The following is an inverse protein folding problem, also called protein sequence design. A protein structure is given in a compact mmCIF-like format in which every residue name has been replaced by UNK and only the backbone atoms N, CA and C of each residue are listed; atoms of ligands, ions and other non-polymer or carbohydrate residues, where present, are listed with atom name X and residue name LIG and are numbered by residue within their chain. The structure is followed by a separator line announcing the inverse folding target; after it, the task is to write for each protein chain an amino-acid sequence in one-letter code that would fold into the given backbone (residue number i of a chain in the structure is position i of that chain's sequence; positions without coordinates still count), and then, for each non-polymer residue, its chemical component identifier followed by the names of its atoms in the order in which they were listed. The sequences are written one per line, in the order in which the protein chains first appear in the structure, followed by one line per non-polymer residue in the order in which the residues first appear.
data_IF_970034216330
#
_entry.id   IF_970034216330
#
_cell.length_a   1.000
_cell.length_b   1.000
_cell.length_c   1.000
_cell.angle_alpha   90.00
_cell.angle_beta   90.00
_cell.angle_gamma   90.00
#
_symmetry.space_group_name_H-M   'P 1'
#
loop_
_entity.id
_entity.type
_entity.pdbx_description
1 polymer ?
#
# COMPACT_ATOMS: atom_id res chain seq x y z
N UNK A 1 52.68 49.14 49.20
CA UNK A 1 52.91 47.92 50.27
C UNK A 1 53.64 46.68 49.70
N UNK A 2 54.62 46.38 49.13
CA UNK A 2 55.81 45.85 49.89
C UNK A 2 55.59 44.14 49.97
N UNK A 3 55.98 43.71 49.63
CA UNK A 3 57.57 43.09 49.27
C UNK A 3 57.73 42.19 48.32
N UNK A 4 58.59 42.31 47.77
CA UNK A 4 59.83 41.31 47.47
C UNK A 4 60.07 39.80 47.40
N UNK A 5 60.65 39.64 46.24
CA UNK A 5 61.92 39.03 46.33
C UNK A 5 62.20 37.42 46.60
N UNK A 6 62.41 36.55 45.52
CA UNK A 6 63.88 36.23 45.56
C UNK A 6 63.92 35.42 44.34
N UNK A 7 64.82 35.47 43.85
CA UNK A 7 65.66 34.58 43.17
C UNK A 7 66.79 33.12 43.18
N UNK A 8 66.33 32.52 42.76
CA UNK A 8 67.43 31.43 42.26
C UNK A 8 67.86 30.94 40.74
N UNK A 9 69.08 31.19 40.49
CA UNK A 9 69.80 30.99 39.10
C UNK A 9 70.04 29.75 39.37
N UNK A 10 69.87 28.69 38.38
CA UNK A 10 71.27 27.48 38.10
C UNK A 10 71.17 27.21 36.78
N UNK A 11 72.54 27.35 36.00
CA UNK A 11 73.07 27.09 35.04
C UNK A 11 73.00 25.97 34.34
N UNK A 12 72.96 26.31 33.02
CA UNK A 12 73.76 25.32 31.86
C UNK A 12 73.94 23.81 31.48
N UNK A 13 73.23 23.39 30.70
CA UNK A 13 73.98 22.64 29.49
C UNK A 13 73.61 23.12 28.34
N UNK A 14 74.36 22.70 27.56
CA UNK A 14 73.50 23.00 25.86
C UNK A 14 73.81 21.26 25.29
N UNK A 15 72.79 20.68 25.43
CA UNK A 15 72.78 19.58 24.27
C UNK A 15 72.41 19.77 23.20
N UNK A 16 73.11 20.02 22.06
CA UNK A 16 72.39 20.21 20.48
C UNK A 16 71.94 18.52 20.05
N UNK A 17 70.34 18.52 19.65
CA UNK A 17 70.27 17.26 18.88
C UNK A 17 69.67 18.13 17.42
N UNK A 18 69.80 17.24 16.83
CA UNK A 18 69.48 17.58 15.06
C UNK A 18 68.00 17.48 14.79
N UNK A 19 68.04 18.95 14.28
CA UNK A 19 66.81 18.94 13.90
C UNK A 19 66.28 17.93 12.37
N UNK A 20 65.34 16.77 13.13
CA UNK A 20 64.86 16.03 11.77
C UNK A 20 63.24 17.02 11.25
N UNK A 21 62.99 16.96 10.01
CA UNK A 21 62.33 17.80 9.50
C UNK A 21 60.80 16.53 9.81
N UNK A 22 59.91 17.02 9.98
CA UNK A 22 58.44 16.64 10.61
C UNK A 22 57.93 15.75 8.87
N UNK A 23 58.35 14.28 9.22
CA UNK A 23 57.81 13.61 8.40
C UNK A 23 56.22 14.03 8.02
N UNK A 24 55.50 14.63 6.85
CA UNK A 24 54.35 14.65 6.23
C UNK A 24 53.91 13.38 6.06
N UNK A 25 53.05 12.76 7.66
CA UNK A 25 51.86 11.47 8.02
C UNK A 25 51.09 11.96 6.57
N UNK A 26 51.44 11.37 5.23
CA UNK A 26 50.11 11.31 4.15
C UNK A 26 49.19 10.14 5.34
N UNK A 27 48.22 10.99 5.34
CA UNK A 27 47.34 10.01 6.21
C UNK A 27 46.60 9.66 5.02
N UNK A 28 47.05 8.45 4.42
CA UNK A 28 46.12 8.02 3.08
C UNK A 28 45.11 7.38 3.89
N UNK A 29 43.70 7.82 4.07
CA UNK A 29 42.41 7.30 4.66
C UNK A 29 42.76 6.04 3.75
N UNK A 30 42.88 4.97 4.87
CA UNK A 30 42.57 3.27 3.87
C UNK A 30 40.99 3.50 4.08
N UNK A 31 40.18 3.26 2.62
CA UNK A 31 38.88 3.17 3.13
C UNK A 31 38.85 1.89 3.52
N UNK A 32 38.00 1.38 4.11
CA UNK A 32 38.15 0.09 4.68
C UNK A 32 37.71 -0.72 3.50
N UNK A 33 38.42 -2.38 3.84
CA UNK A 33 37.75 -3.03 2.51
C UNK A 33 36.40 -3.41 2.33
N UNK A 34 35.47 -3.14 3.25
CA UNK A 34 34.03 -3.35 3.39
C UNK A 34 33.77 -2.09 2.54
N UNK A 35 33.90 -0.88 2.16
CA UNK A 35 33.80 0.12 1.69
C UNK A 35 34.35 -0.35 0.10
N UNK A 36 35.26 -0.69 -0.38
CA UNK A 36 35.57 -1.41 -1.72
C UNK A 36 34.50 -2.33 -2.40
N UNK A 37 34.40 -3.54 -1.44
CA UNK A 37 32.91 -4.55 -1.74
C UNK A 37 32.27 -4.05 -2.18
N UNK A 38 31.20 -2.84 -0.96
CA UNK A 38 30.34 -1.94 -1.29
C UNK A 38 30.28 -1.34 -2.76
N UNK A 39 31.53 -0.59 -3.11
CA UNK A 39 31.41 0.10 -4.69
C UNK A 39 31.15 -1.35 -5.95
N UNK A 40 32.04 -1.82 -5.17
CA UNK A 40 32.14 -2.76 -6.68
C UNK A 40 30.97 -3.69 -6.65
N UNK A 41 29.92 -3.83 -5.80
CA UNK A 41 28.76 -4.47 -4.96
C UNK A 41 27.84 -3.69 -5.69
N UNK A 42 27.58 -2.78 -5.66
CA UNK A 42 26.90 -1.36 -6.52
C UNK A 42 27.21 -1.45 -7.63
N UNK A 43 28.11 -1.54 -8.32
CA UNK A 43 28.86 -1.60 -9.82
C UNK A 43 28.20 -2.96 -10.44
N UNK A 44 28.15 -3.55 -10.06
CA UNK A 44 27.99 -5.20 -10.36
C UNK A 44 26.04 -4.84 -10.73
N UNK A 45 25.75 -4.42 -9.59
CA UNK A 45 24.00 -4.08 -10.17
C UNK A 45 24.04 -3.59 -11.37
N UNK A 46 24.31 -1.85 -10.73
CA UNK A 46 24.16 -0.92 -12.07
C UNK A 46 24.37 -1.62 -13.38
N UNK A 47 25.78 -2.51 -13.43
CA UNK A 47 25.97 -3.08 -15.14
C UNK A 47 24.78 -3.67 -15.47
N UNK A 48 24.34 -5.15 -14.25
CA UNK A 48 23.22 -5.75 -14.28
C UNK A 48 21.84 -5.14 -15.32
N UNK A 49 21.55 -3.95 -14.29
CA UNK A 49 20.66 -3.41 -14.97
C UNK A 49 20.76 -2.55 -15.86
N UNK A 50 21.55 -2.09 -16.19
CA UNK A 50 22.22 -1.52 -17.36
C UNK A 50 22.36 -2.72 -18.73
N UNK A 51 22.09 -3.96 -18.56
CA UNK A 51 22.32 -4.93 -19.49
C UNK A 51 20.58 -5.41 -19.40
N UNK A 52 19.74 -4.67 -18.59
CA UNK A 52 18.16 -5.17 -18.67
C UNK A 52 17.18 -3.85 -19.34
N UNK A 53 17.99 -3.00 -19.38
CA UNK A 53 17.13 -1.69 -20.20
C UNK A 53 18.02 -1.47 -21.67
N UNK A 54 18.98 -2.53 -22.42
CA UNK A 54 18.71 -2.50 -23.16
C UNK A 54 18.12 -3.98 -23.75
N UNK A 55 17.20 -4.52 -23.49
CA UNK A 55 16.48 -5.29 -23.70
C UNK A 55 15.48 -5.00 -25.15
N UNK A 56 15.18 -5.52 -26.11
CA UNK A 56 14.42 -5.24 -27.13
C UNK A 56 12.92 -5.17 -27.09
N UNK A 57 12.28 -5.59 -25.42
CA UNK A 57 11.44 -4.73 -24.97
C UNK A 57 11.21 -3.27 -24.34
N UNK A 58 12.57 -2.74 -24.54
CA UNK A 58 12.88 -1.42 -24.10
C UNK A 58 12.27 -0.34 -25.39
N UNK A 59 12.67 -0.87 -26.65
CA UNK A 59 12.56 0.07 -28.37
C UNK A 59 10.69 0.21 -28.06
N UNK A 60 10.17 -0.85 -27.33
CA UNK A 60 8.62 -1.01 -27.81
C UNK A 60 7.48 -0.64 -27.07
N UNK A 61 8.33 -0.24 -25.69
CA UNK A 61 7.56 -0.10 -24.38
C UNK A 61 8.01 0.63 -23.50
N UNK A 62 7.14 1.95 -22.44
CA UNK A 62 7.74 2.89 -21.88
C UNK A 62 8.66 1.83 -20.35
N UNK A 63 9.77 2.26 -19.98
CA UNK A 63 10.34 1.58 -18.85
C UNK A 63 10.54 2.94 -17.59
N UNK A 64 9.77 2.98 -16.79
CA UNK A 64 10.63 3.86 -15.58
C UNK A 64 10.80 2.63 -14.07
N UNK A 65 11.84 2.78 -14.01
CA UNK A 65 13.01 1.80 -13.15
C UNK A 65 13.34 2.73 -11.86
N UNK A 66 13.59 2.82 -10.58
CA UNK A 66 13.96 3.98 -9.88
C UNK A 66 14.74 2.45 -8.57
N UNK A 67 16.02 2.37 -8.12
CA UNK A 67 16.65 1.63 -7.24
C UNK A 67 17.19 2.58 -6.15
N UNK A 68 16.60 2.62 -4.96
CA UNK A 68 17.58 3.16 -3.76
C UNK A 68 18.21 2.21 -2.45
N UNK A 69 19.43 2.82 -2.16
CA UNK A 69 19.95 1.80 -1.42
C UNK A 69 19.52 2.50 0.20
N UNK A 70 18.61 2.33 0.90
CA UNK A 70 18.21 2.61 2.54
C UNK A 70 19.52 2.55 3.27
N UNK A 71 20.43 1.62 3.09
CA UNK A 71 21.45 1.04 3.97
C UNK A 71 22.95 2.73 3.76
N UNK A 72 22.79 2.88 2.98
CA UNK A 72 24.20 4.34 2.61
C UNK A 72 23.19 5.73 2.42
N UNK A 73 21.22 5.42 2.20
CA UNK A 73 20.55 6.91 2.06
C UNK A 73 21.00 6.98 0.52
N UNK A 74 21.39 6.55 -0.21
CA UNK A 74 21.42 6.73 -1.81
C UNK A 74 20.97 6.57 -3.13
N UNK A 75 21.06 7.16 -3.96
CA UNK A 75 20.38 6.51 -5.07
C UNK A 75 21.21 6.16 -6.13
N UNK A 76 21.04 4.16 -6.01
CA UNK A 76 21.27 3.47 -6.93
C UNK A 76 21.45 3.22 -8.18
N UNK A 77 20.14 3.34 -8.27
CA UNK A 77 19.94 3.63 -10.31
C UNK A 77 18.60 4.07 -11.04
N UNK A 78 18.60 4.65 -11.66
CA UNK A 78 17.92 5.42 -12.34
C UNK A 78 17.71 5.00 -13.54
N UNK A 79 16.40 5.03 -14.37
CA UNK A 79 16.09 4.52 -15.49
C UNK A 79 14.35 5.37 -16.06
N UNK A 80 14.67 6.36 -16.34
CA UNK A 80 13.07 6.94 -16.64
C UNK A 80 12.32 7.37 -15.62
N UNK A 81 12.85 7.17 -14.15
CA UNK A 81 12.74 7.54 -13.12
C UNK A 81 11.82 8.88 -12.66
N UNK A 82 11.52 9.63 -13.72
CA UNK A 82 10.65 11.05 -13.23
C UNK A 82 9.47 11.23 -14.52
N UNK A 83 9.44 9.94 -14.99
CA UNK A 83 8.42 9.33 -16.11
C UNK A 83 7.42 9.51 -15.63
N UNK A 84 6.18 10.12 -16.03
CA UNK A 84 4.78 9.81 -15.26
C UNK A 84 4.33 8.71 -16.00
N UNK A 85 3.70 8.06 -15.70
CA UNK A 85 2.96 6.82 -15.95
C UNK A 85 1.94 6.31 -14.55
N UNK A 86 1.07 5.06 -15.51
CA UNK A 86 0.12 5.29 -14.69
C UNK A 86 0.67 3.58 -14.11
N UNK A 87 0.25 3.51 -12.58
CA UNK A 87 0.98 2.74 -11.64
C UNK A 87 0.33 1.63 -11.73
N UNK A 88 -0.74 1.65 -11.92
CA UNK A 88 -1.88 0.29 -11.78
C UNK A 88 -1.79 -0.02 -10.06
N UNK A 89 -2.28 -1.15 -9.95
CA UNK A 89 -2.03 -1.48 -8.60
C UNK A 89 -0.68 -1.28 -7.41
N UNK A 90 0.20 -0.78 -8.51
CA UNK A 90 1.14 -0.08 -7.35
C UNK A 90 1.03 1.39 -6.49
N UNK A 91 0.02 1.88 -6.88
CA UNK A 91 -0.97 2.90 -5.88
C UNK A 91 -1.15 2.33 -4.63
N UNK A 92 -1.56 1.48 -4.59
CA UNK A 92 -1.52 1.31 -3.25
C UNK A 92 -0.87 1.19 -2.23
N UNK A 93 0.71 1.14 -2.68
CA UNK A 93 1.82 1.85 -1.38
C UNK A 93 1.51 3.10 -1.15
N UNK A 94 1.08 4.11 -2.04
CA UNK A 94 0.82 5.00 -1.69
C UNK A 94 0.36 5.41 -0.19
N UNK A 95 -1.41 5.32 -1.10
CA UNK A 95 -2.48 5.05 -0.43
C UNK A 95 -2.20 4.34 1.19
N UNK A 96 -1.47 3.01 0.97
CA UNK A 96 -1.07 2.28 2.65
C UNK A 96 -0.10 3.20 3.23
N UNK A 97 0.81 3.54 2.56
CA UNK A 97 1.93 4.24 3.33
C UNK A 97 0.98 5.66 3.93
N UNK A 98 0.20 6.62 2.90
CA UNK A 98 -0.51 7.94 3.73
C UNK A 98 -1.03 7.48 5.03
N UNK A 99 -1.94 6.39 4.53
CA UNK A 99 -2.67 5.80 5.74
C UNK A 99 -1.79 5.71 7.04
N UNK A 100 -1.08 4.84 7.07
CA UNK A 100 -0.28 4.42 8.23
C UNK A 100 0.17 6.01 8.75
N UNK A 101 0.69 6.83 7.71
CA UNK A 101 1.46 8.16 8.56
C UNK A 101 0.26 9.38 8.86
N UNK A 102 -1.02 9.11 8.69
CA UNK A 102 -2.08 9.68 9.02
C UNK A 102 -3.11 9.30 9.95
N UNK A 103 -3.44 7.97 10.14
CA UNK A 103 -4.30 6.95 11.02
C UNK A 103 -3.39 6.11 12.01
N UNK A 104 -2.23 5.60 11.94
CA UNK A 104 -1.81 5.20 12.77
C UNK A 104 -1.80 3.98 12.59
N UNK A 105 -0.88 2.75 13.07
CA UNK A 105 -0.97 1.49 12.90
C UNK A 105 -2.18 0.85 13.64
N UNK A 106 -2.63 1.15 14.65
CA UNK A 106 -3.81 0.92 15.13
C UNK A 106 -5.19 1.59 15.22
N UNK A 107 -5.02 2.04 13.71
CA UNK A 107 -6.47 2.56 12.93
C UNK A 107 -7.09 1.69 13.27
N UNK A 108 -8.85 1.63 13.77
CA UNK A 108 -9.97 0.97 13.78
C UNK A 108 -10.64 1.68 12.45
N UNK A 109 -11.20 0.72 11.47
CA UNK A 109 -12.37 0.80 10.55
C UNK A 109 -13.78 0.51 11.72
N UNK A 110 -14.92 1.05 11.68
CA UNK A 110 -15.96 0.94 12.37
C UNK A 110 -17.38 1.19 12.13
N UNK A 111 -18.08 0.23 11.89
CA UNK A 111 -19.43 0.42 11.96
C UNK A 111 -20.09 0.26 13.08
N UNK A 112 -21.31 0.44 12.96
CA UNK A 112 -22.51 1.28 14.04
C UNK A 112 -23.43 1.01 14.01
N UNK A 113 -24.41 0.81 14.83
CA UNK A 113 -25.69 0.48 15.19
C UNK A 113 -26.25 1.12 16.34
N UNK A 114 -27.33 2.43 16.27
CA UNK A 114 -27.82 2.88 16.77
C UNK A 114 -29.18 2.88 16.90
N UNK A 115 -29.63 3.21 18.14
CA UNK A 115 -31.73 3.69 18.53
C UNK A 115 -31.41 5.53 18.27
N UNK A 116 -32.50 5.64 17.83
CA UNK A 116 -32.94 7.03 18.09
C UNK A 116 -33.68 7.89 19.40
N UNK A 117 -33.95 6.52 20.01
CA UNK A 117 -35.01 6.68 21.86
C UNK A 117 -33.98 5.09 22.21
N UNK A 118 -34.03 5.36 23.63
CA UNK A 118 -33.78 4.41 24.32
C UNK A 118 -34.42 3.05 24.46
N UNK A 119 -33.72 2.34 24.38
CA UNK A 119 -34.71 0.60 24.32
C UNK A 119 -35.37 0.43 25.73
N UNK A 120 -36.30 0.45 26.05
CA UNK A 120 -37.72 0.35 27.45
C UNK A 120 -38.00 -0.72 27.82
N UNK A 121 -38.71 -1.36 26.53
CA UNK A 121 -39.47 -2.79 26.13
C UNK A 121 -39.25 -3.73 24.88
N UNK A 122 -40.10 -4.99 25.03
CA UNK A 122 -39.59 -5.97 23.52
C UNK A 122 -40.13 -4.73 22.24
N UNK A 123 -40.95 -3.44 22.51
CA UNK A 123 -40.88 -2.62 21.58
C UNK A 123 -40.14 -1.21 21.74
N UNK A 124 -39.12 -1.28 20.17
CA UNK A 124 -38.12 -0.06 19.87
C UNK A 124 -39.36 1.33 19.38
N UNK A 125 -39.74 1.97 20.52
CA UNK A 125 -41.05 3.18 19.74
C UNK A 125 -40.09 4.26 19.18
N UNK A 126 -39.13 4.07 18.18
CA UNK A 126 -37.93 4.81 17.44
C UNK A 126 -37.25 3.93 16.32
N UNK A 127 -36.68 4.39 15.92
CA UNK A 127 -35.47 3.91 14.56
C UNK A 127 -34.43 3.53 14.98
N UNK A 128 -33.75 2.87 14.38
CA UNK A 128 -32.19 1.97 14.12
C UNK A 128 -31.57 2.90 13.18
N UNK A 129 -30.35 3.26 13.44
CA UNK A 129 -29.47 3.99 12.72
C UNK A 129 -28.25 2.97 12.90
N UNK A 130 -28.07 2.32 11.10
CA UNK A 130 -26.71 2.34 11.01
C UNK A 130 -25.68 3.40 10.11
N UNK A 131 -24.90 2.88 10.88
CA UNK A 131 -23.75 4.15 10.74
C UNK A 131 -22.22 3.29 9.67
N UNK A 132 -22.17 3.86 8.29
CA UNK A 132 -21.14 2.68 7.56
C UNK A 132 -19.81 3.65 8.04
N UNK A 133 -19.07 3.08 8.30
CA UNK A 133 -17.45 3.29 8.75
C UNK A 133 -16.95 3.01 7.31
N UNK A 134 -17.24 2.52 6.25
CA UNK A 134 -16.27 1.85 5.01
C UNK A 134 -15.23 0.64 5.33
N UNK A 135 -16.10 -0.16 6.30
CA UNK A 135 -15.53 -1.10 6.78
C UNK A 135 -15.48 -2.43 5.61
N UNK A 136 -14.61 -2.69 4.86
CA UNK A 136 -14.38 -3.82 3.82
C UNK A 136 -14.59 -5.06 4.39
N UNK A 137 -14.64 -5.12 5.42
CA UNK A 137 -14.30 -6.63 5.64
C UNK A 137 -15.50 -7.05 6.84
N UNK A 138 -16.69 -6.07 6.87
CA UNK A 138 -17.90 -6.54 7.24
C UNK A 138 -18.69 -7.58 7.23
N UNK A 139 -18.65 -8.70 7.94
CA UNK A 139 -19.24 -9.98 7.46
C UNK A 139 -19.93 -10.20 8.55
N UNK A 140 -20.75 -11.71 8.05
CA UNK A 140 -21.77 -12.46 8.90
C UNK A 140 -22.25 -12.38 10.33
N UNK A 141 -20.77 -12.51 10.59
CA UNK A 141 -20.68 -12.42 12.24
C UNK A 141 -20.69 -11.04 12.62
N UNK A 142 -20.69 -9.91 12.31
CA UNK A 142 -20.31 -8.70 12.88
C UNK A 142 -21.98 -8.58 12.04
N UNK A 143 -22.38 -8.68 11.41
CA UNK A 143 -24.22 -8.83 11.04
C UNK A 143 -24.94 -9.14 12.31
N UNK A 144 -24.76 -10.29 12.45
CA UNK A 144 -25.15 -11.13 13.68
C UNK A 144 -25.03 -10.53 14.99
N UNK A 145 -23.49 -10.13 15.18
CA UNK A 145 -23.62 -9.77 16.72
C UNK A 145 -24.34 -8.15 16.52
N UNK A 146 -24.92 -7.67 15.66
CA UNK A 146 -26.32 -6.03 15.68
C UNK A 146 -27.65 -6.75 16.16
N UNK A 147 -27.73 -7.93 15.53
CA UNK A 147 -28.86 -8.72 15.65
C UNK A 147 -29.07 -8.99 17.30
N UNK A 148 -28.04 -9.93 17.62
CA UNK A 148 -27.67 -10.03 18.95
C UNK A 148 -27.72 -9.50 20.23
N UNK A 149 -27.01 -7.72 19.84
CA UNK A 149 -27.33 -7.07 20.33
C UNK A 149 -28.45 -6.13 21.03
N UNK A 150 -29.72 -6.25 19.85
CA UNK A 150 -31.13 -5.88 19.77
C UNK A 150 -31.68 -6.97 20.52
N UNK A 151 -31.53 -8.33 20.69
CA UNK A 151 -32.19 -10.11 21.26
C UNK A 151 -32.14 -9.45 22.55
N UNK A 152 -30.40 -9.22 23.06
CA UNK A 152 -30.28 -9.13 24.17
C UNK A 152 -30.67 -7.66 25.12
N UNK A 153 -31.26 -7.15 24.32
CA UNK A 153 -32.12 -5.90 24.96
C UNK A 153 -33.52 -6.33 25.02
N UNK A 154 -34.18 -7.21 24.69
CA UNK A 154 -35.17 -7.77 24.49
C UNK A 154 -36.21 -7.36 23.36
N UNK A 155 -35.57 -6.74 22.27
CA UNK A 155 -36.52 -6.03 21.52
C UNK A 155 -36.60 -7.08 20.11
N UNK A 156 -38.19 -7.12 20.02
CA UNK A 156 -38.76 -8.00 19.14
C UNK A 156 -39.30 -7.10 18.45
N UNK A 157 -39.44 -5.59 18.08
CA UNK A 157 -40.44 -5.08 17.35
C UNK A 157 -39.67 -3.48 17.31
N UNK A 158 -39.65 -3.01 15.98
CA UNK A 158 -39.22 -1.66 15.71
C UNK A 158 -40.17 -0.63 15.37
N UNK A 159 -40.71 0.39 16.07
CA UNK A 159 -41.19 0.76 15.23
C UNK A 159 -41.59 1.65 13.99
N UNK A 160 -40.30 2.28 14.41
CA UNK A 160 -39.52 3.64 13.46
C UNK A 160 -38.57 2.59 12.05
N UNK A 161 -38.18 3.68 11.12
CA UNK A 161 -37.29 3.65 10.61
C UNK A 161 -35.52 2.69 10.22
N UNK A 162 -35.11 1.90 9.55
CA UNK A 162 -33.82 1.92 9.69
C UNK A 162 -33.43 2.72 8.70
N UNK A 163 -32.53 3.99 9.32
CA UNK A 163 -32.16 4.79 8.65
C UNK A 163 -30.52 4.02 8.67
N UNK A 164 -29.99 4.81 7.54
CA UNK A 164 -28.53 4.53 6.65
C UNK A 164 -27.74 5.56 6.61
N UNK A 165 -26.79 5.79 7.74
CA UNK A 165 -25.59 6.89 7.55
C UNK A 165 -24.58 6.87 6.68
N UNK A 166 -24.56 6.89 5.48
CA UNK A 166 -23.43 7.21 4.25
C UNK A 166 -22.84 8.43 4.28
N UNK A 167 -22.75 9.07 5.22
CA UNK A 167 -22.35 10.17 5.27
C UNK A 167 -21.02 10.42 4.92
N UNK A 168 -20.00 9.23 5.39
CA UNK A 168 -18.89 9.32 5.43
C UNK A 168 -18.14 9.70 4.39
N UNK A 169 -19.21 9.45 2.58
CA UNK A 169 -18.48 9.42 1.58
C UNK A 169 -20.00 10.39 1.05
N UNK A 170 -19.31 10.65 -0.40
CA UNK A 170 -20.37 10.96 -1.32
C UNK A 170 -20.88 9.64 -2.09
N UNK A 171 -22.15 10.62 -2.58
CA UNK A 171 -22.91 9.25 -3.40
C UNK A 171 -22.64 8.64 -4.75
N UNK A 172 -21.42 8.87 -5.13
CA UNK A 172 -20.71 8.20 -6.53
C UNK A 172 -20.43 6.59 -6.08
N UNK A 173 -20.75 5.94 -6.36
CA UNK A 173 -20.35 4.34 -6.70
C UNK A 173 -19.58 4.16 -7.19
N UNK A 174 -18.90 4.62 -8.11
CA UNK A 174 -18.00 4.56 -8.70
C UNK A 174 -16.05 5.21 -8.76
N UNK A 175 -15.32 5.11 -8.77
CA UNK A 175 -14.41 5.77 -8.83
C UNK A 175 -14.40 6.78 -9.90
N UNK A 176 -13.75 7.70 -9.73
CA UNK A 176 -13.16 8.71 -11.18
C UNK A 176 -12.17 8.20 -12.07
N UNK A 177 -12.39 7.59 -13.14
CA UNK A 177 -11.68 7.23 -14.04
C UNK A 177 -11.83 5.92 -14.09
N UNK A 178 -12.52 5.21 -13.44
CA UNK A 178 -13.10 3.42 -13.33
C UNK A 178 -13.59 3.52 -14.77
N UNK A 179 -13.35 2.41 -15.96
CA UNK A 179 -13.88 1.91 -16.77
C UNK A 179 -15.26 0.99 -16.42
N UNK A 180 -16.09 1.56 -17.06
CA UNK A 180 -17.70 0.75 -17.22
C UNK A 180 -17.77 -0.74 -16.86
N UNK A 181 -16.49 -1.71 -18.10
CA UNK A 181 -16.47 -2.89 -17.46
C UNK A 181 -15.69 -3.38 -16.75
N UNK A 182 -15.11 -2.11 -15.86
CA UNK A 182 -14.39 -2.71 -14.33
C UNK A 182 -15.37 -3.96 -13.46
N UNK A 183 -14.78 -5.28 -13.60
CA UNK A 183 -15.45 -5.73 -12.34
C UNK A 183 -15.71 -5.11 -10.76
N UNK A 184 -15.91 -3.78 -10.70
CA UNK A 184 -15.17 -3.52 -9.19
C UNK A 184 -17.18 -3.48 -8.78
N UNK A 185 -16.99 -3.50 -7.46
CA UNK A 185 -17.93 -3.30 -6.40
C UNK A 185 -18.61 -1.54 -5.73
N UNK A 186 -19.05 -1.75 -5.69
CA UNK A 186 -19.95 -0.53 -5.48
C UNK A 186 -19.35 0.11 -4.61
N UNK A 187 -18.66 1.79 -4.66
CA UNK A 187 -18.14 2.38 -3.26
C UNK A 187 -18.96 2.91 -2.21
N UNK A 188 -19.42 2.46 -1.47
CA UNK A 188 -20.45 2.78 0.12
C UNK A 188 -19.84 2.61 1.08
N UNK A 189 -20.23 3.68 2.53
CA UNK A 189 -19.49 3.59 3.57
C UNK A 189 -20.18 2.35 4.56
N UNK A 190 -21.47 1.78 3.98
CA UNK A 190 -21.81 0.90 4.34
C UNK A 190 -22.10 -0.79 3.56
N UNK A 191 -21.29 -1.63 4.15
CA UNK A 191 -20.79 -2.87 3.32
C UNK A 191 -21.22 -3.85 4.23
N UNK A 192 -21.58 -4.99 3.13
CA UNK A 192 -21.57 -6.36 4.02
C UNK A 192 -20.87 -7.35 2.72
N UNK A 193 -19.79 -8.39 3.28
CA UNK A 193 -18.85 -8.96 2.32
C UNK A 193 -18.33 -8.40 1.40
N UNK A 194 -17.88 -7.17 1.27
CA UNK A 194 -17.95 -6.03 0.40
C UNK A 194 -18.64 -5.63 -0.77
N UNK A 195 -19.92 -5.65 -0.50
CA UNK A 195 -20.90 -5.14 -1.40
C UNK A 195 -22.05 -4.47 -0.16
N UNK A 196 -22.54 -4.17 -1.91
CA UNK A 196 -23.54 -2.99 -1.02
C UNK A 196 -25.17 -3.62 -0.92
N UNK A 197 -24.95 -4.41 -0.11
CA UNK A 197 -26.10 -5.57 0.03
C UNK A 197 -26.32 -5.63 1.74
N UNK A 198 -26.08 -4.50 2.80
CA UNK A 198 -25.99 -4.29 4.08
C UNK A 198 -27.06 -4.78 4.57
N UNK A 199 -28.10 -3.83 3.60
CA UNK A 199 -29.59 -3.61 4.65
C UNK A 199 -30.54 -4.62 4.52
N UNK A 200 -30.03 -4.95 2.88
CA UNK A 200 -31.15 -6.73 2.31
C UNK A 200 -30.49 -7.85 3.66
N UNK A 201 -29.42 -7.89 3.46
CA UNK A 201 -28.75 -8.88 4.48
C UNK A 201 -29.31 -8.92 6.20
N UNK A 202 -28.93 -7.66 6.59
CA UNK A 202 -29.37 -6.92 8.34
C UNK A 202 -31.37 -7.15 8.24
N UNK A 203 -32.01 -6.95 7.52
CA UNK A 203 -33.16 -6.81 7.66
C UNK A 203 -33.88 -8.91 7.23
N UNK A 204 -33.24 -9.40 6.70
CA UNK A 204 -33.09 -10.84 6.63
C UNK A 204 -32.79 -11.68 8.20
N UNK A 205 -31.62 -10.86 8.70
CA UNK A 205 -31.41 -11.57 9.70
C UNK A 205 -32.12 -11.14 11.34
N UNK A 206 -32.32 -9.65 10.76
CA UNK A 206 -34.04 -9.45 11.79
C UNK A 206 -35.19 -10.33 12.28
N UNK A 207 -35.14 -10.76 10.43
CA UNK A 207 -36.65 -11.67 10.69
C UNK A 207 -36.15 -12.70 10.83
N UNK A 208 -34.97 -13.77 10.78
CA UNK A 208 -34.76 -14.88 11.14
C UNK A 208 -34.52 -14.73 12.90
N UNK A 209 -34.40 -13.53 13.84
CA UNK A 209 -34.12 -13.51 14.86
C UNK A 209 -35.51 -12.90 15.63
N UNK A 210 -36.68 -13.53 14.76
CA UNK A 210 -38.19 -12.81 15.19
C UNK A 210 -38.35 -11.42 15.97
N UNK A 211 -37.52 -10.36 14.58
CA UNK A 211 -37.37 -9.19 15.31
C UNK A 211 -38.00 -8.47 13.74
N UNK A 212 -39.23 -8.01 14.52
CA UNK A 212 -40.08 -7.29 13.12
C UNK A 212 -39.41 -5.90 13.23
N UNK A 213 -39.22 -4.87 11.65
CA UNK A 213 -39.43 -3.81 11.03
C UNK A 213 -40.79 -3.15 10.73
N UNK A 214 -41.63 -2.00 11.19
CA UNK A 214 -42.69 -2.31 11.03
C UNK A 214 -42.15 -0.27 9.86
N UNK A 215 -41.60 0.52 10.09
CA UNK A 215 -41.05 1.42 9.01
C UNK A 215 -40.34 0.91 7.72
N UNK A 216 -39.56 1.51 7.38
CA UNK A 216 -38.85 1.60 6.06
C UNK A 216 -37.59 1.93 5.98
N UNK A 217 -36.85 1.41 4.46
CA UNK A 217 -35.27 2.07 4.85
C UNK A 217 -35.48 3.28 4.43
N UNK A 218 -34.25 4.18 4.90
CA UNK A 218 -34.07 5.70 4.97
C UNK A 218 -32.40 6.31 4.77
N UNK A 219 -32.39 6.74 3.68
CA UNK A 219 -31.11 7.38 4.48
C UNK A 219 -31.41 9.12 5.01
N UNK A 220 -30.17 8.72 6.23
CA UNK A 220 -30.11 10.11 7.14
C UNK A 220 -29.12 10.44 7.57
N UNK A 221 -28.53 11.03 8.09
CA UNK A 221 -27.03 11.25 8.65
C UNK A 221 -27.33 10.46 10.48
N UNK A 222 -26.41 10.39 11.12
CA UNK A 222 -26.87 10.61 12.50
C UNK A 222 -27.64 11.09 13.27
N UNK A 223 -28.14 11.06 14.02
CA UNK A 223 -29.37 12.37 14.76
C UNK A 223 -28.52 12.41 15.76
N UNK A 224 -29.02 13.87 16.22
CA UNK A 224 -28.27 14.29 17.70
C UNK A 224 -29.02 13.34 18.49
N UNK A 225 -28.31 12.72 19.79
CA UNK A 225 -28.50 12.10 20.89
C UNK A 225 -28.58 10.85 20.57
N UNK A 226 -29.03 9.93 19.39
CA UNK A 226 -28.80 8.72 19.07
C UNK A 226 -27.83 7.76 20.09
N UNK A 227 -28.78 7.04 20.60
CA UNK A 227 -27.75 5.67 21.91
C UNK A 227 -26.50 4.62 20.92
N UNK A 228 -25.81 4.83 21.20
CA UNK A 228 -25.08 3.07 20.47
C UNK A 228 -25.58 1.97 21.21
N UNK A 229 -25.85 1.07 20.12
CA UNK A 229 -26.21 -0.57 20.60
C UNK A 229 -25.17 -1.55 20.08
N UNK A 230 -24.59 -1.62 18.83
CA UNK A 230 -23.51 -1.82 18.86
C UNK A 230 -22.54 -1.50 18.31
N UNK A 231 -21.46 -2.07 17.87
CA UNK A 231 -20.16 -1.11 17.01
C UNK A 231 -19.53 -3.15 17.30
N UNK A 232 -18.95 -2.73 15.50
CA UNK A 232 -18.01 -3.59 14.87
C UNK A 232 -16.64 -2.94 14.75
N UNK A 233 -15.22 -3.63 14.59
CA UNK A 233 -14.46 -2.70 14.19
C UNK A 233 -13.40 -3.36 14.12
N UNK A 234 -12.45 -3.44 12.39
CA UNK A 234 -11.63 -4.03 11.71
C UNK A 234 -10.10 -3.04 11.96
N UNK A 235 -9.09 -3.85 12.44
CA UNK A 235 -8.00 -3.51 12.33
C UNK A 235 -7.23 -2.61 10.78
N UNK A 236 -6.51 -1.38 10.91
CA UNK A 236 -6.39 -1.69 9.80
C UNK A 236 -5.07 -2.80 9.10
N UNK A 237 -4.48 -3.34 9.76
CA UNK A 237 -4.05 -4.20 9.39
C UNK A 237 -4.61 -5.77 8.69
N UNK A 238 -5.71 -5.82 9.03
CA UNK A 238 -6.73 -6.74 8.56
C UNK A 238 -6.85 -6.07 7.54
N UNK A 239 -7.00 -5.04 6.99
CA UNK A 239 -7.92 -4.19 5.75
C UNK A 239 -6.48 -4.27 4.63
N UNK A 240 -5.51 -4.11 5.17
CA UNK A 240 -3.71 -3.71 4.73
C UNK A 240 -3.61 -5.31 3.60
N UNK A 241 -3.66 -6.29 5.03
CA UNK A 241 -3.07 -7.63 4.13
C UNK A 241 -4.31 -8.26 3.16
N UNK A 242 -5.31 -8.05 2.61
CA UNK A 242 -5.92 -8.54 1.62
C UNK A 242 -5.54 -7.38 0.38
N UNK A 243 -5.36 -5.83 1.06
CA UNK A 243 -4.84 -4.53 0.06
C UNK A 243 -4.04 -5.00 -0.70
N UNK A 244 -2.97 -5.48 -0.03
CA UNK A 244 -0.98 -5.72 -0.60
C UNK A 244 -1.24 -6.94 -1.29
N UNK A 245 -1.84 -7.95 -0.82
CA UNK A 245 -1.51 -9.50 -0.40
C UNK A 245 -2.37 -9.79 -1.49
N UNK A 246 -3.86 -9.95 -1.79
CA UNK A 246 -4.41 -9.91 -3.13
C UNK A 246 -4.89 -8.92 -3.76
N UNK A 247 -4.20 -7.79 -3.67
CA UNK A 247 -4.61 -6.53 -4.48
C UNK A 247 -5.90 -6.27 -4.22
N UNK A 248 -6.46 -6.38 -3.19
CA UNK A 248 -8.01 -6.87 -3.47
C UNK A 248 -8.28 -4.66 -3.54
N UNK A 249 -9.19 -4.24 -4.47
CA UNK A 249 -9.26 -3.01 -4.71
C UNK A 249 -10.23 -2.04 -3.77
N UNK A 250 -11.55 -3.43 -3.23
CA UNK A 250 -12.28 -2.72 -2.74
C UNK A 250 -11.64 -2.00 -0.94
N UNK A 251 -10.99 -2.70 -0.26
CA UNK A 251 -9.63 -2.58 0.71
C UNK A 251 -9.31 -1.51 0.13
N UNK A 252 -8.67 -1.16 -0.73
CA UNK A 252 -7.63 -0.16 -1.50
C UNK A 252 -9.07 1.36 -1.31
N UNK A 253 -9.81 0.98 -1.50
CA UNK A 253 -10.80 2.68 -1.67
C UNK A 253 -11.50 2.70 -0.12
N UNK A 254 -11.57 2.01 0.84
CA UNK A 254 -11.94 1.90 1.96
C UNK A 254 -10.76 2.73 2.41
N UNK A 255 -9.31 2.18 2.73
CA UNK A 255 -8.56 2.94 3.24
C UNK A 255 -8.36 4.27 2.07
N UNK A 256 -8.64 4.58 1.32
CA UNK A 256 -8.72 5.88 0.27
C UNK A 256 -9.64 6.89 1.17
N UNK A 257 -10.72 6.58 1.06
CA UNK A 257 -11.82 7.26 1.96
C UNK A 257 -11.51 7.55 3.29
N UNK A 258 -10.79 6.86 4.44
CA UNK A 258 -10.84 7.14 5.57
C UNK A 258 -9.78 8.17 5.57
N UNK A 259 -8.81 8.57 4.59
CA UNK A 259 -8.02 9.73 4.49
C UNK A 259 -8.99 10.69 4.06
N UNK A 260 -10.21 10.23 3.47
CA UNK A 260 -11.47 11.60 3.09
C UNK A 260 -11.88 12.05 4.23
N UNK A 261 -12.13 11.37 5.43
CA UNK A 261 -13.11 11.53 6.06
C UNK A 261 -12.11 12.45 7.20
N UNK A 262 -11.27 12.46 7.11
CA UNK A 262 -10.02 13.71 7.76
C UNK A 262 -10.25 15.18 7.56
N UNK A 263 -10.86 15.43 6.49
CA UNK A 263 -11.78 16.52 6.16
C UNK A 263 -12.93 17.12 7.22
N UNK A 264 -13.39 15.75 7.82
CA UNK A 264 -14.85 15.70 8.74
C UNK A 264 -15.67 17.08 8.47
N UNK A 265 -15.76 17.00 6.66
CA UNK A 265 -16.45 17.64 5.92
C UNK A 265 -17.86 15.84 5.97
N UNK A 266 -19.08 16.16 5.88
CA UNK A 266 -19.78 15.02 5.59
C UNK A 266 -19.52 15.16 3.90
N UNK A 267 -20.31 13.99 3.78
CA UNK A 267 -19.89 13.54 1.88
C UNK A 267 -18.40 13.56 1.53
N UNK A 268 -17.76 12.95 2.20
CA UNK A 268 -16.07 13.34 1.53
C UNK A 268 -16.24 13.23 0.38
N UNK A 269 -14.96 13.44 -0.95
CA UNK A 269 -14.72 12.76 -1.36
C UNK A 269 -13.70 12.15 -2.13
N UNK A 270 -13.14 11.88 -3.27
CA UNK A 270 -11.16 11.23 -3.36
C UNK A 270 -10.61 12.38 -3.61
N UNK A 271 -11.35 13.88 -3.59
CA UNK A 271 -10.11 15.15 -3.74
C UNK A 271 -10.30 15.09 -3.24
N UNK A 272 -10.47 15.27 -1.55
CA UNK A 272 -10.44 15.51 -0.24
C UNK A 272 -9.04 14.29 0.62
N UNK A 273 -9.41 13.28 -0.05
CA UNK A 273 -8.21 11.91 0.39
C UNK A 273 -7.36 11.58 -0.66
N UNK A 274 -7.23 12.51 -1.96
CA UNK A 274 -6.17 13.12 -2.81
C UNK A 274 -4.79 14.35 -1.91
N UNK A 275 -5.98 15.15 -1.53
CA UNK A 275 -4.95 15.92 -0.96
C UNK A 275 -4.54 15.75 0.43
N UNK A 276 -4.63 15.17 1.11
CA UNK A 276 -4.07 14.40 2.29
C UNK A 276 -2.79 13.73 1.59
N UNK A 277 -3.24 12.32 0.40
CA UNK A 277 -1.50 12.53 -0.16
C UNK A 277 -0.82 12.67 -0.93
N UNK A 278 -1.25 14.36 -1.62
CA UNK A 278 -0.42 15.23 -1.78
C UNK A 278 0.22 15.66 -0.73
N UNK A 279 -0.40 16.03 0.54
CA UNK A 279 1.07 16.56 1.40
C UNK A 279 1.59 15.99 2.29
N UNK A 280 1.47 14.81 1.60
CA UNK A 280 2.40 13.69 1.69
C UNK A 280 3.34 13.93 0.85
N UNK A 281 3.33 13.67 -0.09
CA UNK A 281 3.93 14.11 -1.59
C UNK A 281 5.24 15.22 -1.21
N UNK A 282 4.65 16.22 -0.56
CA UNK A 282 4.89 17.60 -0.41
C UNK A 282 6.27 17.24 0.69
N UNK A 283 5.59 16.32 1.58
CA UNK A 283 6.85 16.28 3.11
C UNK A 283 7.90 15.06 2.58
N UNK A 284 7.59 14.38 1.70
CA UNK A 284 9.01 13.79 0.51
C UNK A 284 9.50 14.37 -0.11
N UNK A 285 9.35 15.53 -0.05
CA UNK A 285 10.11 16.98 -0.93
C UNK A 285 9.97 16.63 -2.13
N UNK A 286 8.34 16.08 -2.89
CA UNK A 286 8.49 15.88 -3.95
C UNK A 286 7.03 17.18 -4.27
N UNK A 287 6.98 17.79 -6.05
CA UNK A 287 6.03 18.33 -6.16
C UNK A 287 4.38 17.78 -6.45
N UNK A 288 3.50 18.16 -5.39
CA UNK A 288 2.35 17.66 -5.66
C UNK A 288 1.51 17.79 -7.12
N UNK A 289 1.46 18.48 -7.64
CA UNK A 289 1.27 19.13 -8.96
C UNK A 289 2.04 18.16 -10.09
N UNK A 290 2.79 17.58 -9.58
CA UNK A 290 3.60 16.79 -10.55
C UNK A 290 2.94 14.86 -10.87
N UNK A 291 1.76 15.14 -10.03
CA UNK A 291 0.98 13.87 -9.74
C UNK A 291 -0.81 13.99 -9.81
N UNK A 292 -1.15 12.76 -10.68
CA UNK A 292 -2.31 12.56 -10.51
C UNK A 292 -3.04 11.61 -9.44
N UNK A 293 -3.64 12.01 -8.62
CA UNK A 293 -4.49 11.17 -7.38
C UNK A 293 -5.70 10.70 -7.63
N UNK A 294 -6.01 9.63 -8.63
CA UNK A 294 -7.46 9.74 -9.16
C UNK A 294 -8.30 8.83 -7.71
N UNK A 295 -7.66 7.39 -7.33
CA UNK A 295 -8.31 6.49 -6.18
C UNK A 295 -7.22 5.84 -5.80
N UNK A 296 -7.69 4.92 -4.66
CA UNK A 296 -6.40 4.65 -3.85
C UNK A 296 -5.96 3.40 -4.30
N UNK A 297 -7.21 2.52 -5.11
CA UNK A 297 -6.32 1.02 -5.46
C UNK A 297 -5.53 1.34 -6.95
N UNK A 298 -5.40 2.26 -7.40
CA UNK A 298 -4.56 2.42 -8.96
C UNK A 298 -5.57 1.36 -10.34
N UNK A 299 -6.28 1.36 -9.94
CA UNK A 299 -6.97 1.30 -11.07
C UNK A 299 -7.87 2.42 -11.91
N UNK A 300 -7.84 3.61 -11.53
CA UNK A 300 -8.21 4.28 -12.47
C UNK A 300 -7.51 4.55 -12.99
N UNK A 301 -7.44 4.69 -14.85
CA UNK A 301 -6.73 4.96 -15.69
C UNK A 301 -6.26 6.69 -15.63
N UNK A 302 -6.66 7.55 -14.72
CA UNK A 302 -6.11 8.81 -14.41
C UNK A 302 -4.93 9.13 -13.41
N UNK A 303 -4.58 8.02 -12.62
CA UNK A 303 -3.66 8.09 -11.96
C UNK A 303 -2.26 7.69 -12.60
N UNK A 304 -1.54 9.11 -12.21
CA UNK A 304 -0.34 9.05 -12.89
C UNK A 304 0.79 9.86 -11.51
N UNK A 305 1.66 8.51 -11.67
CA UNK A 305 2.51 8.82 -10.86
C UNK A 305 3.99 8.26 -11.34
N UNK A 306 5.50 8.26 -10.40
CA UNK A 306 6.95 8.30 -11.37
C UNK A 306 7.24 7.02 -10.64
N UNK A 307 7.59 6.28 -10.63
CA UNK A 307 9.02 5.27 -9.84
C UNK A 307 9.37 6.50 -8.83
N UNK A 308 10.07 7.13 -9.01
CA UNK A 308 10.17 7.99 -7.54
C UNK A 308 9.94 8.64 -6.66
N UNK A 309 8.66 8.94 -7.32
CA UNK A 309 7.46 8.63 -6.31
C UNK A 309 7.04 7.68 -5.26
N UNK A 310 7.23 6.78 -5.82
CA UNK A 310 7.11 5.40 -4.82
C UNK A 310 8.22 4.88 -4.37
N UNK A 311 9.21 5.13 -4.84
CA UNK A 311 10.50 5.15 -4.47
C UNK A 311 10.60 6.18 -2.98
N UNK A 312 10.03 7.49 -2.73
CA UNK A 312 10.34 7.88 -1.63
C UNK A 312 9.10 8.21 -0.84
N UNK A 313 8.18 7.21 -1.18
CA UNK A 313 6.94 6.75 -0.08
C UNK A 313 7.72 5.43 0.54
N UNK A 314 8.28 4.57 -0.44
CA UNK A 314 8.64 3.54 0.31
C UNK A 314 9.81 3.82 1.42
N UNK A 315 10.65 5.12 0.98
CA UNK A 315 11.98 5.59 1.96
C UNK A 315 11.10 6.32 3.28
N UNK A 316 10.29 6.91 2.92
CA UNK A 316 9.09 7.64 3.76
C UNK A 316 9.23 6.07 4.79
N UNK A 317 8.71 5.17 4.25
CA UNK A 317 8.17 4.44 5.21
C UNK A 317 9.37 3.37 6.47
N UNK A 318 10.38 3.21 5.33
CA UNK A 318 11.78 2.93 6.08
C UNK A 318 12.02 3.70 7.22
N UNK A 319 11.55 5.02 7.21
CA UNK A 319 12.07 6.15 8.14
C UNK A 319 11.62 5.86 9.76
N UNK A 320 10.10 5.21 8.94
CA UNK A 320 9.44 5.10 10.12
C UNK A 320 9.27 3.94 10.87
N UNK A 321 9.86 3.01 11.90
CA UNK A 321 9.93 1.56 11.97
C UNK A 321 8.49 1.03 11.81
N UNK A 322 7.34 1.84 12.45
CA UNK A 322 5.72 1.27 12.56
C UNK A 322 5.19 1.16 11.30
N UNK A 323 5.55 2.34 10.72
CA UNK A 323 4.88 2.43 8.88
C UNK A 323 5.57 1.44 8.54
N UNK A 324 7.01 0.87 8.90
CA UNK A 324 7.51 -0.18 7.76
C UNK A 324 7.21 -1.78 8.52
N UNK A 325 7.02 -2.07 9.67
CA UNK A 325 6.52 -3.11 10.18
C UNK A 325 4.89 -3.25 9.33
N UNK A 326 4.07 -2.45 9.78
CA UNK A 326 3.10 -2.44 8.93
C UNK A 326 2.72 -2.99 7.68
N UNK A 327 3.64 -1.98 6.72
CA UNK A 327 3.74 -2.16 5.27
C UNK A 327 4.04 -3.37 5.16
N UNK A 328 5.68 -3.72 5.63
CA UNK A 328 5.82 -4.83 4.92
C UNK A 328 5.61 -6.52 5.35
N UNK A 329 4.79 -5.90 6.58
CA UNK A 329 3.96 -7.64 6.75
C UNK A 329 2.90 -7.40 5.86
N UNK A 330 2.33 -6.56 5.67
CA UNK A 330 1.05 -6.84 4.79
C UNK A 330 1.33 -6.75 2.95
N UNK A 331 2.93 -6.66 2.88
CA UNK A 331 3.39 -6.86 1.07
C UNK A 331 3.34 -7.99 0.45
N UNK A 332 3.55 -8.87 -0.32
CA UNK A 332 3.28 -10.13 -0.75
C UNK A 332 5.12 -10.36 -0.85
N UNK A 333 5.23 -11.69 -0.59
CA UNK A 333 6.99 -12.29 -0.03
C UNK A 333 6.99 -13.10 -1.54
N UNK A 334 8.21 -12.73 -2.31
CA UNK A 334 8.31 -13.76 -3.70
C UNK A 334 7.96 -14.95 -3.07
N UNK A 335 8.23 -15.82 -4.14
CA UNK A 335 8.07 -17.05 -4.07
C UNK A 335 7.37 -17.92 -3.20
N UNK A 336 6.50 -17.09 -2.47
CA UNK A 336 6.01 -17.60 -0.92
C UNK A 336 4.54 -17.11 -0.85
N UNK A 337 3.95 -16.09 -1.45
CA UNK A 337 2.68 -15.33 -0.80
C UNK A 337 1.85 -14.43 -1.68
N UNK A 338 0.57 -14.31 -1.44
CA UNK A 338 -0.13 -13.15 -2.57
C UNK A 338 -0.08 -13.48 -3.99
N UNK A 339 0.61 -12.14 -4.36
CA UNK A 339 0.11 -11.93 -6.22
C UNK A 339 1.87 -12.17 -6.39
N UNK A 340 2.76 -12.46 -5.65
CA UNK A 340 3.85 -13.39 -5.77
C UNK A 340 4.62 -14.78 -5.75
N UNK A 341 3.45 -15.23 -5.30
CA UNK A 341 3.57 -16.60 -5.31
C UNK A 341 4.66 -17.69 -5.94
N UNK A 342 4.16 -17.54 -7.17
CA UNK A 342 4.38 -18.33 -7.80
C UNK A 342 5.70 -17.78 -8.85
N UNK A 343 6.14 -16.32 -8.25
CA UNK A 343 7.61 -15.72 -9.17
C UNK A 343 8.56 -16.17 -8.58
N UNK A 344 9.61 -15.67 -9.14
CA UNK A 344 11.15 -16.34 -8.78
C UNK A 344 11.71 -17.49 -7.86
N UNK A 345 10.56 -18.43 -8.23
CA UNK A 345 11.46 -19.51 -6.92
C UNK A 345 12.50 -20.16 -7.42
N UNK A 346 13.03 -20.76 -6.62
CA UNK A 346 14.75 -21.24 -6.64
C UNK A 346 15.67 -20.29 -7.31
N UNK A 347 15.36 -19.33 -6.84
CA UNK A 347 16.57 -17.85 -6.87
C UNK A 347 16.83 -17.53 -5.82
N UNK A 348 17.86 -16.67 -5.52
CA UNK A 348 18.12 -15.16 -4.60
C UNK A 348 16.76 -14.42 -3.61
N UNK A 349 16.17 -14.13 -4.68
CA UNK A 349 14.79 -13.06 -4.64
C UNK A 349 13.62 -14.18 -3.74
N UNK A 350 13.57 -15.19 -4.18
CA UNK A 350 12.70 -15.90 -2.96
C UNK A 350 13.08 -15.77 -1.63
N UNK A 351 11.69 -15.80 -0.62
CA UNK A 351 11.72 -15.03 0.54
C UNK A 351 12.30 -13.86 0.99
N UNK A 352 13.12 -13.70 0.12
CA UNK A 352 13.64 -12.41 0.26
C UNK A 352 12.96 -10.87 -0.22
N UNK A 353 12.42 -10.61 -1.93
CA UNK A 353 11.73 -9.53 -2.15
C UNK A 353 10.29 -9.54 -1.52
N UNK A 354 10.29 -8.19 -0.90
CA UNK A 354 8.56 -7.98 -0.79
C UNK A 354 8.03 -6.69 -1.41
N UNK A 355 7.17 -7.04 -2.52
CA UNK A 355 6.54 -5.99 -3.20
C UNK A 355 5.05 -6.17 -3.59
N UNK A 356 4.77 -5.11 -4.05
CA UNK A 356 3.52 -4.51 -4.63
C UNK A 356 3.52 -4.80 -5.83
N UNK A 357 2.48 -6.06 -6.58
CA UNK A 357 2.54 -5.87 -7.99
C UNK A 357 1.14 -4.67 -8.51
N UNK A 358 1.27 -4.70 -9.76
CA UNK A 358 0.51 -3.16 -10.30
C UNK A 358 0.15 -4.25 -11.57
N UNK A 359 -1.16 -4.25 -12.23
CA UNK A 359 -1.95 -4.87 -13.73
C UNK A 359 -2.84 -4.15 -14.25
N UNK A 360 -2.70 -3.41 -15.14
CA UNK A 360 -3.64 -2.99 -15.78
C UNK A 360 -3.31 -3.46 -17.29
N UNK A 361 -4.65 -3.14 -18.56
CA UNK A 361 -3.80 -3.04 -20.00
C UNK A 361 -2.91 -2.84 -20.27
N UNK A 362 -2.01 -3.21 -20.95
CA UNK A 362 -0.98 -2.53 -21.34
C UNK A 362 -0.12 -2.54 -20.12
N UNK A 363 -0.12 -2.42 -18.57
CA UNK A 363 0.76 -1.81 -17.57
C UNK A 363 1.11 -2.57 -16.59
N UNK A 364 2.46 -3.17 -16.54
CA UNK A 364 2.74 -4.19 -15.56
C UNK A 364 3.56 -2.98 -14.36
N UNK A 365 3.53 -3.11 -13.41
CA UNK A 365 4.52 -2.69 -12.22
C UNK A 365 4.90 -3.72 -11.02
N UNK A 366 6.03 -3.23 -10.49
CA UNK A 366 6.39 -3.76 -9.08
C UNK A 366 7.24 -3.01 -8.00
N UNK A 367 6.49 -2.73 -6.77
CA UNK A 367 7.23 -1.96 -5.84
C UNK A 367 7.51 -2.04 -4.69
N UNK A 368 8.34 -2.55 -4.28
CA UNK A 368 9.06 -2.35 -2.67
C UNK A 368 10.05 -2.56 -2.21
N UNK A 369 10.68 -3.44 -1.59
CA UNK A 369 12.00 -3.70 -0.87
C UNK A 369 12.57 -5.33 -1.52
N UNK A 370 13.89 -5.01 -1.21
CA UNK A 370 14.72 -6.35 -1.07
C UNK A 370 16.28 -6.06 -0.81
N UNK A 371 16.69 -7.45 -0.20
CA UNK A 371 18.52 -7.26 0.58
C UNK A 371 19.22 -7.68 -0.62
N UNK A 372 20.14 -6.82 -0.83
CA UNK A 372 20.85 -7.66 -1.51
C UNK A 372 22.27 -8.31 -1.06
N UNK A 373 22.80 -8.88 -2.08
CA UNK A 373 23.72 -9.89 -1.25
C UNK A 373 24.13 -9.25 0.10
N UNK A 374 25.25 -8.39 -0.09
CA UNK A 374 26.27 -7.66 0.32
C UNK A 374 25.47 -7.26 1.97
N UNK A 375 24.07 -7.43 2.19
CA UNK A 375 23.39 -7.01 3.04
C UNK A 375 22.45 -5.37 2.91
N UNK A 376 22.77 -5.07 2.18
CA UNK A 376 22.24 -3.93 2.09
C UNK A 376 20.81 -3.89 1.78
N UNK A 377 20.00 -2.67 2.38
CA UNK A 377 18.20 -2.88 2.31
C UNK A 377 18.30 -2.00 1.06
N UNK A 378 17.29 -2.64 0.14
CA UNK A 378 16.97 -1.47 -1.29
C UNK A 378 15.71 -1.37 -1.24
N UNK A 379 14.94 -0.30 -1.82
CA UNK A 379 13.54 -0.44 -1.96
C UNK A 379 14.07 -0.09 -3.76
N UNK A 380 13.11 -0.04 -3.86
CA UNK A 380 12.45 -0.31 -5.92
C UNK A 380 10.94 0.06 -6.32
N UNK A 381 10.93 0.60 -7.68
CA UNK A 381 10.12 0.87 -8.18
C UNK A 381 9.73 0.62 -9.44
N UNK A 382 9.12 -0.10 -10.12
CA UNK A 382 9.51 -0.41 -11.71
C UNK A 382 7.82 -0.31 -12.24
N UNK A 383 7.90 0.25 -13.89
CA UNK A 383 6.99 0.68 -14.43
C UNK A 383 6.77 0.50 -15.41
N UNK A 384 6.58 -0.94 -15.99
CA UNK A 384 6.36 -0.92 -17.60
C UNK A 384 5.38 -0.37 -18.24
N UNK A 385 4.85 0.32 -19.22
CA UNK A 385 3.86 0.65 -19.64
C UNK A 385 4.10 0.28 -21.71
N UNK A 386 3.06 -0.13 -22.37
CA UNK A 386 3.10 -0.29 -23.45
C UNK A 386 3.53 -1.67 -23.54
N UNK A 387 3.31 -2.47 -22.89
CA UNK A 387 3.40 -4.16 -22.80
C UNK A 387 2.59 -4.74 -23.44
N UNK A 388 2.66 -5.50 -24.43
CA UNK A 388 1.80 -6.30 -25.28
C UNK A 388 1.13 -7.01 -24.41
N UNK A 389 1.55 -7.80 -23.48
CA UNK A 389 1.61 -9.01 -22.58
C UNK A 389 1.82 -8.65 -21.08
N UNK A 390 1.15 -9.13 -20.14
CA UNK A 390 1.67 -8.91 -18.53
C UNK A 390 3.02 -9.62 -18.21
N UNK A 391 2.78 -10.62 -18.95
CA UNK A 391 3.97 -11.81 -19.08
C UNK A 391 5.37 -10.95 -19.57
N UNK A 392 5.13 -9.73 -20.21
CA UNK A 392 6.58 -9.64 -20.74
C UNK A 392 7.35 -8.59 -19.61
N UNK A 393 6.41 -7.70 -18.99
CA UNK A 393 6.62 -7.02 -17.66
C UNK A 393 6.94 -7.67 -16.63
N UNK A 394 6.60 -9.17 -16.40
CA UNK A 394 6.86 -9.60 -15.40
C UNK A 394 7.84 -10.04 -15.71
N UNK A 395 8.39 -10.82 -16.62
CA UNK A 395 9.68 -11.53 -17.19
C UNK A 395 10.47 -10.47 -16.50
N UNK A 396 10.44 -9.31 -17.24
CA UNK A 396 11.62 -8.18 -16.91
C UNK A 396 11.71 -7.64 -15.87
N UNK A 397 10.42 -7.77 -14.65
CA UNK A 397 10.24 -7.59 -13.49
C UNK A 397 11.29 -8.32 -12.26
N UNK A 398 11.09 -9.58 -12.94
CA UNK A 398 11.76 -10.50 -11.91
C UNK A 398 13.18 -10.93 -12.12
N UNK A 399 13.70 -10.10 -13.63
CA UNK A 399 15.06 -10.46 -14.00
C UNK A 399 15.45 -9.18 -12.79
N UNK A 400 14.71 -7.97 -12.71
CA UNK A 400 15.54 -6.96 -11.93
C UNK A 400 15.66 -7.24 -10.50
N UNK A 401 14.84 -8.10 -9.66
CA UNK A 401 14.82 -8.87 -8.32
C UNK A 401 15.91 -9.66 -8.43
N UNK A 402 15.98 -10.09 -9.38
CA UNK A 402 17.54 -11.37 -9.17
C UNK A 402 18.81 -10.33 -9.32
N UNK A 403 18.90 -9.65 -10.38
CA UNK A 403 19.95 -8.75 -10.35
C UNK A 403 19.97 -7.86 -9.28
N UNK A 404 19.20 -7.26 -8.49
CA UNK A 404 19.41 -6.65 -7.03
C UNK A 404 19.78 -7.73 -5.80
N UNK A 405 19.48 -9.29 -6.39
CA UNK A 405 19.48 -9.66 -4.99
C UNK A 405 20.27 -10.93 -4.95
N UNK A 406 21.47 -11.14 -6.00
CA UNK A 406 22.38 -11.89 -6.70
C UNK A 406 23.83 -11.56 -6.09
N UNK A 407 24.60 -12.59 -5.87
CA UNK A 407 26.08 -12.38 -5.61
C UNK A 407 27.04 -12.29 -6.53
N UNK A 408 28.01 -11.76 -5.99
CA UNK A 408 29.38 -11.67 -7.41
C UNK A 408 29.67 -13.06 -8.07
N UNK A 409 29.60 -14.20 -7.34
CA UNK A 409 29.32 -15.82 -7.91
C UNK A 409 28.18 -16.49 -8.35
N UNK A 410 27.21 -15.29 -8.96
CA UNK A 410 26.25 -16.51 -9.38
C UNK A 410 26.15 -15.69 -10.64
N UNK A 411 26.14 -17.14 -11.97
CA UNK A 411 26.76 -16.57 -13.48
C UNK A 411 25.46 -15.85 -13.99
N UNK A 412 25.60 -14.90 -14.55
CA UNK A 412 24.62 -14.23 -15.50
C UNK A 412 23.20 -15.22 -16.65
N UNK A 413 22.39 -15.42 -15.80
CA UNK A 413 21.26 -16.33 -16.39
C UNK A 413 20.97 -14.91 -17.35
N UNK A 414 21.32 -15.44 -18.70
CA UNK A 414 20.38 -14.91 -19.48
C UNK A 414 18.96 -15.31 -19.37
N UNK A 415 18.16 -14.10 -19.41
CA UNK A 415 16.74 -14.11 -19.68
C UNK A 415 16.29 -15.13 -20.95
N UNK A 416 15.72 -16.11 -20.66
CA UNK A 416 15.48 -17.14 -21.63
C UNK A 416 14.10 -16.22 -22.09
N UNK A 417 14.55 -15.95 -23.71
CA UNK A 417 13.63 -15.41 -24.10
C UNK A 417 12.91 -16.52 -25.09
N UNK A 418 12.05 -17.83 -24.72
CA UNK A 418 11.31 -18.90 -24.75
C UNK A 418 10.89 -18.16 -25.74
N UNK A 419 11.06 -18.66 -27.06
CA UNK A 419 10.06 -18.35 -28.67
C UNK A 419 8.36 -18.51 -28.09
N UNK A 420 7.76 -17.67 -28.62
CA UNK A 420 6.21 -18.00 -28.83
C UNK A 420 5.55 -18.69 -28.59
N UNK A 421 5.45 -19.82 -27.98
CA UNK A 421 4.28 -20.70 -27.29
C UNK A 421 2.82 -20.09 -27.62
N UNK A 422 2.45 -20.76 -28.82
CA UNK A 422 1.05 -20.28 -29.35
C UNK A 422 0.07 -21.05 -28.15
N UNK A 423 -0.66 -20.24 -27.70
CA UNK A 423 -1.56 -20.78 -26.84
C UNK A 423 -2.43 -22.15 -26.94
N UNK A 424 -2.10 -23.02 -26.42
CA UNK A 424 -2.41 -24.16 -25.86
C UNK A 424 -4.03 -24.16 -26.07
N UNK A 425 -5.35 -24.92 -26.83
CA UNK A 425 -6.09 -24.87 -26.89
C UNK A 425 -7.10 -25.73 -25.43
N UNK A 426 -6.72 -25.56 -24.87
CA UNK A 426 -7.33 -25.74 -22.97
C UNK A 426 -8.05 -25.34 -22.51
N UNK A 427 -8.26 -23.71 -23.09
CA UNK A 427 -9.33 -22.98 -22.38
C UNK A 427 -11.04 -22.86 -22.38
N UNK A 428 -11.30 -23.57 -23.68
CA UNK A 428 -12.26 -23.50 -24.11
C UNK A 428 -13.31 -24.43 -23.48
N UNK A 429 -13.44 -25.07 -22.13
CA UNK A 429 -14.60 -25.81 -22.21
C UNK A 429 -15.02 -25.44 -20.79
N UNK A 430 -15.27 -24.44 -20.52
CA UNK A 430 -16.81 -24.64 -19.47
C UNK A 430 -17.59 -23.32 -19.55
N UNK A 431 -18.97 -23.29 -20.73
CA UNK A 431 -19.93 -22.18 -20.77
C UNK A 431 -20.85 -23.24 -20.35
N UNK A 432 -21.60 -23.26 -19.27
CA UNK A 432 -22.84 -23.45 -18.97
C UNK A 432 -24.03 -23.45 -20.23
N UNK A 433 -24.30 -24.48 -20.60
CA UNK A 433 -25.11 -24.98 -21.61
C UNK A 433 -26.65 -24.74 -20.99
N UNK A 434 -27.28 -23.14 -20.88
CA UNK A 434 -28.82 -23.24 -21.16
C UNK A 434 -29.79 -23.34 -21.51
N UNK A 435 -30.50 -24.68 -20.69
CA UNK A 435 -31.40 -25.71 -21.50
C UNK A 435 -32.76 -24.62 -21.00
N UNK A 436 -33.24 -24.66 -22.64
CA UNK A 436 -34.37 -24.33 -23.30
C UNK A 436 -35.34 -25.17 -22.11
N UNK A 437 -36.67 -24.70 -21.51
CA UNK A 437 -37.75 -25.47 -20.89
C UNK A 437 -38.91 -24.34 -21.23
N UNK A 438 -39.50 -24.26 -22.88
CA UNK A 438 -40.81 -24.15 -23.39
C UNK A 438 -41.86 -25.43 -22.92
N UNK A 439 -43.16 -25.87 -23.13
CA UNK A 439 -43.93 -24.91 -22.89
C UNK A 439 -44.54 -24.70 -21.38
#
# INVERSE_FOLDING_TARGET
MSRLLSFFFVALSALSLPFAPPALAQTTEALSTADYSTAAFNQLICQRLDSLVRLPLMERSQLGLCVYDLTTDSLLYAHGQQQRMRPASSMKVITAVTALEKLGGDYQFTTQLYSTVAPSDSVLQGSLVARGGFDPLFGRDDLRAFVDALQQRGIRRIQGDLLLDLSQKDTTSFGWGWCWDDKNKPLTPLLYRGNDSWADHFLEQLLRAGITLEGTIRRSTLPKGAILLAERKHSIDQVLRPMLKDSNNQCAEAVFYQLAALSKRPYATHKDAAAVVHRLISRCGLQPSHYTVADGSGLSLYNYVTPQLLVAMLRHAANNEEIFTHLTTALPIMGRDGTLKSRCRRTTAQDNVRAKTGTLEGVSSLTGYAMAANGHRLCFAIINQGVRTTAEGRNFQDAVCRALTQGFDTPHIRPDVQPDVAPSSEEEQNTPSLLEDTP
#
